data_IF_093250015030
#
_entry.id   IF_093250015030
#
_cell.length_a   1.000
_cell.length_b   1.000
_cell.length_c   1.000
_cell.angle_alpha   90.00
_cell.angle_beta   90.00
_cell.angle_gamma   90.00
#
_symmetry.space_group_name_H-M   'P 1'
#
loop_
_entity.id
_entity.type
_entity.pdbx_description
1 polymer ?
#
# COMPACT_ATOMS: atom_id res chain seq x y z
N UNK A 1 15.25 0.00 -9.57
CA UNK A 1 14.02 -1.00 -9.93
C UNK A 1 13.44 -0.49 -11.25
N UNK A 2 12.45 0.63 -11.02
CA UNK A 2 11.67 1.07 -12.28
C UNK A 2 12.45 2.22 -13.32
N UNK A 3 13.46 3.07 -12.22
CA UNK A 3 14.13 3.74 -13.18
C UNK A 3 14.93 2.54 -14.63
N UNK A 4 15.56 1.30 -13.68
CA UNK A 4 15.98 0.51 -14.76
C UNK A 4 15.78 0.04 -16.02
N UNK A 5 14.50 -0.10 -15.54
CA UNK A 5 13.75 -0.59 -16.47
C UNK A 5 13.15 0.36 -17.80
N UNK A 6 12.87 1.51 -17.03
CA UNK A 6 12.43 2.87 -17.89
C UNK A 6 13.85 3.01 -18.87
N UNK A 7 15.06 3.03 -18.39
CA UNK A 7 15.81 2.98 -19.00
C UNK A 7 16.30 2.43 -20.11
N UNK A 8 15.90 0.90 -19.91
CA UNK A 8 16.20 -0.56 -20.47
C UNK A 8 15.19 -0.26 -21.78
N UNK A 9 14.18 0.62 -21.80
CA UNK A 9 13.18 1.11 -22.69
C UNK A 9 13.49 2.26 -23.43
N UNK A 10 14.57 2.78 -23.05
CA UNK A 10 15.01 4.33 -23.70
C UNK A 10 15.02 5.33 -23.77
N UNK A 11 14.03 5.74 -22.02
CA UNK A 11 13.47 6.62 -21.42
C UNK A 11 14.64 6.93 -20.51
N UNK A 12 14.88 8.84 -20.76
CA UNK A 12 15.86 9.18 -19.93
C UNK A 12 15.18 9.11 -18.03
N UNK A 13 15.27 9.04 -17.00
CA UNK A 13 14.40 8.96 -16.46
C UNK A 13 15.30 9.07 -14.75
N UNK A 14 14.81 10.14 -13.89
CA UNK A 14 15.54 9.89 -12.49
C UNK A 14 15.10 9.28 -11.68
N UNK A 15 15.65 9.24 -10.72
CA UNK A 15 14.41 8.25 -8.86
C UNK A 15 13.89 9.30 -8.68
N UNK A 16 14.13 10.75 -8.87
CA UNK A 16 13.02 11.27 -8.18
C UNK A 16 11.82 11.74 -9.16
N UNK A 17 12.16 11.20 -10.14
CA UNK A 17 10.63 11.38 -11.27
C UNK A 17 9.92 9.81 -11.14
N UNK A 18 10.14 9.00 -10.71
CA UNK A 18 9.32 7.45 -10.38
C UNK A 18 8.88 7.62 -9.53
N UNK A 19 7.50 8.13 -9.04
CA UNK A 19 6.88 7.69 -7.87
C UNK A 19 5.85 6.49 -7.19
N UNK A 20 5.86 5.69 -6.67
CA UNK A 20 5.53 4.48 -6.31
C UNK A 20 4.15 5.02 -5.48
N UNK A 21 3.33 3.65 -5.94
CA UNK A 21 2.34 3.76 -4.45
C UNK A 21 2.65 3.48 -3.14
N UNK A 22 4.03 3.16 -3.34
CA UNK A 22 5.20 2.24 -1.82
C UNK A 22 5.12 3.99 -1.26
N UNK A 23 5.68 4.42 -1.91
CA UNK A 23 6.11 6.15 -1.53
C UNK A 23 5.00 6.69 -0.94
N UNK A 24 3.92 7.08 -1.87
CA UNK A 24 2.62 7.89 -1.57
C UNK A 24 1.90 7.40 -0.54
N UNK A 25 1.82 5.94 -0.08
CA UNK A 25 1.08 5.31 1.57
C UNK A 25 2.13 5.86 2.57
N UNK A 26 3.12 5.97 2.30
CA UNK A 26 4.01 6.69 3.33
C UNK A 26 4.52 7.79 3.53
N UNK A 27 3.88 8.77 2.47
CA UNK A 27 3.96 10.26 2.62
C UNK A 27 2.70 10.44 2.80
N UNK A 28 1.38 9.43 2.60
CA UNK A 28 -0.10 9.92 3.08
C UNK A 28 -0.26 9.89 4.68
N UNK A 29 0.56 8.72 5.21
CA UNK A 29 0.69 8.15 6.58
C UNK A 29 1.41 9.94 7.18
N UNK A 30 2.41 10.02 6.90
CA UNK A 30 3.13 11.42 7.48
C UNK A 30 2.18 12.84 7.69
N UNK A 31 1.57 13.22 6.25
CA UNK A 31 1.44 14.28 5.93
C UNK A 31 -0.21 14.56 6.70
N UNK A 32 -1.04 13.68 5.93
CA UNK A 32 -2.50 13.62 5.88
C UNK A 32 -2.67 12.77 7.36
N UNK A 33 -2.23 12.05 7.71
CA UNK A 33 -2.85 11.27 8.86
C UNK A 33 -1.99 11.34 9.68
N UNK A 34 -0.54 12.51 9.84
CA UNK A 34 0.23 12.84 10.88
C UNK A 34 0.34 11.49 12.10
N UNK A 35 0.69 10.49 11.31
CA UNK A 35 0.90 9.21 12.12
C UNK A 35 2.07 9.20 13.44
N UNK A 36 1.50 9.41 14.36
CA UNK A 36 2.89 8.92 16.09
C UNK A 36 2.46 7.56 15.97
N UNK A 37 3.38 7.15 15.53
CA UNK A 37 3.52 5.36 16.00
C UNK A 37 4.31 4.06 15.02
N UNK A 38 4.08 3.17 15.53
CA UNK A 38 4.66 1.93 14.10
C UNK A 38 3.67 1.94 13.53
N UNK A 39 3.63 0.88 12.30
CA UNK A 39 2.62 0.71 10.94
C UNK A 39 3.06 -0.89 11.01
N UNK A 40 1.67 -1.64 11.23
CA UNK A 40 1.90 -3.15 10.70
C UNK A 40 2.13 -3.32 9.34
N UNK A 41 3.07 -3.38 8.88
CA UNK A 41 3.24 -3.76 6.80
C UNK A 41 3.17 -5.34 6.62
N UNK A 42 2.02 -4.81 5.79
CA UNK A 42 1.51 -6.42 5.31
C UNK A 42 2.18 -6.00 3.87
N UNK A 43 3.19 -6.54 3.15
CA UNK A 43 4.38 -5.69 2.33
C UNK A 43 5.44 -6.04 1.73
N UNK A 44 5.96 -6.23 0.90
CA UNK A 44 7.93 -5.81 -0.11
C UNK A 44 8.37 -5.02 1.16
N UNK A 45 9.59 -5.08 1.39
CA UNK A 45 11.16 -4.82 1.61
C UNK A 45 11.12 -3.21 1.03
N UNK A 46 10.64 -3.40 0.09
CA UNK A 46 10.71 -2.00 -0.97
C UNK A 46 10.09 -1.02 -0.21
N UNK A 47 9.01 -1.75 0.34
CA UNK A 47 7.51 -0.01 1.03
C UNK A 47 7.94 -0.43 2.48
N UNK A 48 8.66 -1.17 3.15
CA UNK A 48 9.58 -1.32 4.84
C UNK A 48 10.56 0.63 4.52
N UNK A 49 11.08 0.76 3.09
CA UNK A 49 12.66 1.40 3.06
C UNK A 49 11.71 2.56 2.64
N UNK A 50 10.28 2.81 2.27
CA UNK A 50 10.25 4.01 1.74
C UNK A 50 9.12 4.52 3.41
N UNK A 51 8.87 3.68 4.23
CA UNK A 51 8.45 4.04 5.37
C UNK A 51 9.34 4.13 6.31
N UNK A 52 10.10 3.80 6.31
CA UNK A 52 11.47 4.39 6.82
C UNK A 52 12.22 5.62 6.73
N UNK A 53 12.29 5.60 5.59
CA UNK A 53 13.23 6.74 4.73
C UNK A 53 12.01 8.66 5.32
N UNK A 54 10.76 7.99 5.49
CA UNK A 54 10.04 9.05 6.22
C UNK A 54 10.13 9.36 7.45
N UNK A 55 10.41 8.28 8.22
CA UNK A 55 10.87 8.51 9.52
C UNK A 55 9.80 7.35 10.00
N UNK A 56 9.07 6.68 9.59
CA UNK A 56 7.88 5.69 10.00
C UNK A 56 8.50 4.05 10.12
N UNK A 57 8.35 3.34 11.15
CA UNK A 57 8.44 2.31 11.53
C UNK A 57 7.89 1.29 11.37
N UNK A 58 7.93 0.38 10.48
CA UNK A 58 7.41 -0.93 9.95
C UNK A 58 7.60 -1.96 10.57
N UNK A 59 6.53 -2.61 11.21
CA UNK A 59 6.53 -4.27 11.36
C UNK A 59 6.03 -4.76 10.68
N UNK A 60 6.06 -6.44 10.29
CA UNK A 60 5.69 -7.51 9.93
C UNK A 60 5.82 -8.19 8.35
N UNK A 61 7.20 -7.31 8.38
CA UNK A 61 7.50 -7.70 6.55
C UNK A 61 8.39 -9.01 7.03
N UNK A 62 8.38 -9.61 5.59
CA UNK A 62 9.27 -11.21 5.32
C UNK A 62 7.97 -12.25 5.52
N UNK A 63 7.94 -13.62 6.08
CA UNK A 63 7.56 -14.23 6.08
C UNK A 63 6.95 -14.91 7.72
N UNK A 64 5.95 -14.82 7.89
CA UNK A 64 5.19 -15.32 9.33
C UNK A 64 4.36 -16.60 8.99
N UNK A 65 4.70 -17.61 9.66
CA UNK A 65 4.39 -18.74 9.45
C UNK A 65 3.53 -19.10 10.59
N UNK A 66 2.64 -20.38 9.98
CA UNK A 66 1.59 -20.80 11.22
C UNK A 66 2.35 -21.10 12.49
N UNK A 67 1.80 -21.10 13.31
CA UNK A 67 2.47 -21.85 14.64
C UNK A 67 0.95 -21.77 15.80
N UNK A 68 1.40 -22.20 16.56
CA UNK A 68 0.26 -22.59 17.81
C UNK A 68 -0.94 -23.43 17.16
N UNK A 69 -2.22 -22.39 17.54
CA UNK A 69 -3.30 -23.12 18.17
C UNK A 69 -4.29 -22.23 17.56
N UNK A 70 -5.76 -21.90 17.61
CA UNK A 70 -6.24 -20.98 17.77
C UNK A 70 -6.66 -19.93 19.11
N UNK A 71 -6.72 -20.54 20.23
CA UNK A 71 -6.61 -20.09 21.40
C UNK A 71 -5.21 -19.47 21.55
N UNK A 72 -3.95 -19.54 20.88
CA UNK A 72 -2.42 -18.66 20.53
C UNK A 72 -2.81 -18.03 19.78
N UNK A 73 -3.28 -17.93 18.10
CA UNK A 73 -4.08 -17.01 17.88
C UNK A 73 -4.29 -15.50 17.94
N UNK A 74 -5.59 -16.29 18.79
CA UNK A 74 -6.21 -15.03 19.90
C UNK A 74 -5.48 -14.17 20.68
N UNK A 75 -4.35 -14.39 21.50
CA UNK A 75 -3.63 -14.31 22.19
C UNK A 75 -2.34 -13.88 21.70
N UNK A 76 -2.14 -13.74 20.27
CA UNK A 76 -0.68 -13.20 19.37
C UNK A 76 -0.30 -12.12 19.97
N UNK A 77 1.16 -11.77 20.33
CA UNK A 77 1.62 -10.83 21.11
C UNK A 77 1.58 -9.54 19.60
N UNK A 78 1.26 -8.80 20.04
CA UNK A 78 0.84 -7.10 19.38
C UNK A 78 2.00 -6.08 19.85
N UNK A 79 2.14 -5.54 19.06
CA UNK A 79 2.99 -4.38 19.45
C UNK A 79 2.21 -2.92 19.67
N UNK A 80 1.66 -2.29 21.26
CA UNK A 80 1.03 -1.39 21.55
C UNK A 80 1.66 -0.14 20.83
N UNK A 81 2.80 0.30 20.05
CA UNK A 81 3.32 1.52 19.37
C UNK A 81 2.64 0.95 17.75
N UNK A 82 2.00 0.24 17.33
CA UNK A 82 1.22 -0.12 16.48
C UNK A 82 -0.13 0.76 16.40
N UNK A 83 0.14 2.02 15.30
CA UNK A 83 -1.68 2.96 14.99
C UNK A 83 -1.81 2.80 13.99
N UNK A 84 -0.93 1.72 12.78
CA UNK A 84 -1.79 1.90 11.49
C UNK A 84 -1.47 0.44 10.90
N UNK A 85 -2.24 0.08 10.02
CA UNK A 85 -2.10 -1.38 8.76
C UNK A 85 -2.17 -0.68 7.75
N UNK A 86 -1.13 -1.30 6.89
CA UNK A 86 -0.61 -0.83 5.64
C UNK A 86 -0.59 -2.24 4.56
N UNK A 87 -1.70 -2.03 3.84
CA UNK A 87 -1.57 -3.42 2.95
C UNK A 87 -1.28 -2.94 1.41
N UNK A 88 -0.07 -3.41 1.31
CA UNK A 88 0.93 -3.38 -0.03
C UNK A 88 0.27 -4.95 -1.16
N UNK A 89 1.22 -5.29 -1.96
CA UNK A 89 1.75 -6.45 -2.62
C UNK A 89 2.59 -7.35 -1.85
N UNK A 90 2.66 -8.53 -0.92
CA UNK A 90 3.21 -8.96 -0.29
C UNK A 90 3.57 -10.79 -0.59
N UNK A 91 4.63 -10.99 -0.74
CA UNK A 91 4.72 -12.31 -1.37
C UNK A 91 4.35 -13.58 0.12
N UNK A 92 4.45 -12.84 1.02
CA UNK A 92 4.64 -13.55 2.45
C UNK A 92 3.23 -13.42 2.94
N UNK A 93 2.04 -13.13 2.46
CA UNK A 93 0.79 -13.22 2.84
C UNK A 93 0.35 -14.58 3.29
N UNK A 94 0.14 -14.37 4.65
CA UNK A 94 -0.52 -15.50 5.17
C UNK A 94 -1.29 -15.24 6.40
N UNK A 95 -1.83 -16.61 6.87
CA UNK A 95 -2.91 -16.48 8.14
C UNK A 95 -2.34 -15.44 9.26
N UNK A 96 -1.60 -16.04 9.74
CA UNK A 96 -0.75 -15.20 11.22
C UNK A 96 -1.07 -13.41 10.82
N UNK A 97 -0.39 -13.08 9.41
CA UNK A 97 -0.39 -11.75 8.93
C UNK A 97 -1.57 -11.39 9.03
N UNK A 98 -2.80 -11.51 8.13
CA UNK A 98 -4.09 -11.83 8.70
C UNK A 98 -4.94 -11.22 9.84
N UNK A 99 -4.14 -12.44 10.80
CA UNK A 99 -4.71 -12.44 11.85
C UNK A 99 -4.34 -11.07 12.71
N UNK A 100 -2.85 -10.52 12.63
CA UNK A 100 -2.10 -10.33 13.58
C UNK A 100 -3.08 -8.33 12.74
N UNK A 101 -3.12 -8.16 11.49
CA UNK A 101 -3.80 -7.18 10.97
C UNK A 101 -5.85 -7.13 11.37
N UNK A 102 -5.88 -7.97 11.72
CA UNK A 102 -7.64 -8.24 12.24
C UNK A 102 -7.27 -7.23 13.58
N UNK A 103 -6.36 -7.95 14.28
CA UNK A 103 -6.60 -7.87 15.86
C UNK A 103 -5.98 -6.33 16.18
N UNK A 104 -4.83 -5.66 15.57
CA UNK A 104 -4.70 -4.44 15.10
C UNK A 104 -5.47 -3.84 14.68
N UNK A 105 -6.33 -3.85 13.90
CA UNK A 105 -7.52 -2.88 13.48
C UNK A 105 -8.56 -3.16 14.35
N UNK A 106 -9.00 -4.38 15.32
CA UNK A 106 -9.92 -3.96 16.15
C UNK A 106 -9.67 -3.00 17.19
N UNK A 107 -8.42 -2.08 17.25
CA UNK A 107 -8.14 -1.17 18.14
C UNK A 107 -8.76 -0.03 17.70
N UNK A 108 -9.47 0.85 18.79
CA UNK A 108 -10.06 1.91 18.05
C UNK A 108 -8.93 2.92 17.64
N UNK A 109 -9.37 3.83 16.62
CA UNK A 109 -8.28 4.57 16.04
C UNK A 109 -7.19 4.06 15.42
N UNK A 110 -6.73 2.94 15.05
CA UNK A 110 -6.43 2.09 14.34
C UNK A 110 -6.00 2.44 12.71
N UNK A 111 -5.55 3.03 12.05
CA UNK A 111 -5.95 3.33 10.84
C UNK A 111 -5.34 1.72 9.66
N UNK A 112 -6.13 2.13 8.65
CA UNK A 112 -6.38 0.74 7.50
C UNK A 112 -5.89 1.47 6.31
N UNK A 113 -5.01 1.05 5.80
CA UNK A 113 -4.69 2.32 4.26
C UNK A 113 -4.29 0.60 3.52
N UNK A 114 -4.45 0.83 1.95
CA UNK A 114 -4.42 0.11 0.98
C UNK A 114 -3.18 1.12 -0.04
N UNK A 115 -2.44 0.67 -0.49
CA UNK A 115 -1.49 0.87 -1.69
C UNK A 115 -2.04 0.65 -2.98
N UNK A 116 -3.32 -0.04 -3.52
CA UNK A 116 -4.10 -0.12 -4.56
C UNK A 116 -5.13 -1.58 -4.38
N UNK A 117 -6.01 -1.02 -5.15
CA UNK A 117 -7.04 -2.20 -5.48
C UNK A 117 -7.32 -3.33 -6.63
N UNK A 118 -6.32 -3.41 -7.30
CA UNK A 118 -5.85 -3.93 -8.33
C UNK A 118 -5.67 -5.58 -8.14
N UNK A 119 -6.79 -6.34 -8.58
CA UNK A 119 -6.72 -8.13 -8.34
C UNK A 119 -5.87 -8.74 -8.93
N UNK A 120 -5.08 -8.08 -9.99
CA UNK A 120 -4.23 -9.05 -10.76
C UNK A 120 -3.20 -8.52 -11.15
N UNK A 121 -1.88 -8.60 -11.09
CA UNK A 121 -0.47 -8.60 -11.48
C UNK A 121 -0.53 -9.34 -12.56
N UNK A 122 -0.74 -8.63 -13.95
CA UNK A 122 -0.38 -9.05 -15.75
C UNK A 122 1.18 -9.89 -15.46
N UNK A 123 1.31 -10.91 -16.42
CA UNK A 123 2.41 -11.57 -16.61
C UNK A 123 2.55 -11.72 -17.71
N UNK A 124 4.01 -12.16 -18.55
CA UNK A 124 4.28 -12.76 -19.89
C UNK A 124 3.13 -13.53 -20.50
N UNK A 125 2.85 -13.74 -21.85
CA UNK A 125 2.48 -14.89 -21.96
C UNK A 125 0.58 -14.56 -22.02
N UNK A 126 0.00 -13.53 -21.32
CA UNK A 126 -1.72 -13.88 -21.00
C UNK A 126 -1.76 -14.24 -19.36
N UNK A 127 -0.21 -14.72 -18.56
CA UNK A 127 -0.64 -14.97 -17.25
C UNK A 127 -1.00 -13.85 -16.23
N UNK A 128 -1.54 -14.27 -15.42
CA UNK A 128 -1.82 -13.38 -14.12
C UNK A 128 -1.60 -14.11 -12.86
N UNK A 129 -0.43 -13.16 -11.63
CA UNK A 129 -1.08 -13.52 -10.25
C UNK A 129 -1.99 -12.63 -9.55
N UNK A 130 -2.21 -13.06 -8.24
CA UNK A 130 -2.81 -12.12 -7.32
C UNK A 130 -2.41 -10.96 -7.29
N UNK A 131 -2.89 -9.61 -7.63
CA UNK A 131 -2.64 -8.70 -7.11
C UNK A 131 -3.09 -8.11 -5.67
N UNK A 132 -2.47 -6.60 -5.19
CA UNK A 132 -2.82 -6.01 -3.74
C UNK A 132 -4.06 -6.75 -3.51
N UNK A 133 -5.07 -6.19 -4.16
CA UNK A 133 -6.12 -6.17 -4.32
C UNK A 133 -7.08 -7.53 -3.95
N UNK A 134 -6.30 -8.40 -3.88
CA UNK A 134 -7.18 -9.93 -3.35
C UNK A 134 -6.45 -9.75 -1.55
N UNK A 135 -5.48 -9.42 -1.59
CA UNK A 135 -4.47 -9.20 -0.21
C UNK A 135 -5.41 -8.02 0.70
N UNK A 136 -5.45 -7.16 0.33
CA UNK A 136 -6.27 -6.08 0.78
C UNK A 136 -7.83 -6.08 0.92
N UNK A 137 -8.86 -7.03 0.18
CA UNK A 137 -9.85 -7.62 0.24
C UNK A 137 -9.96 -8.63 1.27
N UNK A 138 -8.72 -9.69 1.54
CA UNK A 138 -8.98 -10.39 2.51
C UNK A 138 -8.98 -9.77 4.02
N UNK A 139 -7.87 -8.57 4.07
CA UNK A 139 -8.28 -8.10 5.23
C UNK A 139 -9.35 -7.23 5.53
N UNK A 140 -9.81 -6.55 4.85
CA UNK A 140 -10.91 -5.64 5.04
C UNK A 140 -12.62 -6.54 5.46
N UNK A 141 -12.31 -8.22 4.46
CA UNK A 141 -13.07 -8.44 5.20
C UNK A 141 -13.20 -9.42 6.73
N UNK A 142 -11.83 -9.37 7.33
CA UNK A 142 -11.21 -9.74 8.62
C UNK A 142 -11.63 -8.91 9.45
N UNK A 143 -11.52 -7.40 9.25
CA UNK A 143 -11.68 -6.51 9.99
C UNK A 143 -13.08 -5.56 10.10
N UNK A 144 -13.65 -6.14 9.09
CA UNK A 144 -15.36 -6.14 9.08
C UNK A 144 -15.20 -4.24 8.66
N UNK A 145 -14.44 -3.64 8.17
CA UNK A 145 -14.19 -2.28 7.53
C UNK A 145 -13.61 -2.33 6.40
N UNK A 146 -13.77 -1.07 5.40
CA UNK A 146 -12.63 -0.74 4.20
C UNK A 146 -11.49 0.03 4.84
N UNK A 147 -10.24 -0.22 3.75
CA UNK A 147 -9.48 0.43 3.73
C UNK A 147 -8.99 1.96 2.97
N UNK A 148 -8.52 2.93 3.54
CA UNK A 148 -8.41 4.13 2.87
C UNK A 148 -7.39 3.48 1.43
N UNK A 149 -7.72 4.06 0.35
CA UNK A 149 -6.60 3.24 -0.24
C UNK A 149 -5.91 4.71 -1.41
N UNK A 150 -4.24 4.44 -0.96
CA UNK A 150 -3.95 5.89 -1.28
C UNK A 150 -3.12 5.46 -3.06
N UNK A 151 -3.37 4.70 -3.53
CA UNK A 151 -3.33 4.44 -5.47
C UNK A 151 -4.76 5.11 -5.99
N UNK A 152 -4.47 5.17 -7.19
CA UNK A 152 -5.70 5.15 -7.98
C UNK A 152 -6.87 4.63 -7.98
N UNK A 153 -7.95 5.46 -7.99
CA UNK A 153 -8.04 6.52 -8.54
C UNK A 153 -8.14 7.89 -7.77
N UNK A 154 -7.90 7.36 -6.36
CA UNK A 154 -7.32 8.90 -5.24
C UNK A 154 -6.39 9.59 -6.09
N UNK A 155 -7.24 11.16 -5.77
CA UNK A 155 -6.47 12.22 -6.25
C UNK A 155 -5.04 12.48 -5.02
N UNK A 156 -4.65 11.87 -3.69
CA UNK A 156 -3.60 11.84 -2.91
C UNK A 156 -2.17 11.99 -3.89
N UNK A 157 -2.36 10.95 -4.64
CA UNK A 157 -0.87 10.70 -5.44
C UNK A 157 -0.53 11.81 -6.43
N UNK A 158 -1.46 12.36 -6.83
CA UNK A 158 -1.19 13.72 -8.21
C UNK A 158 -1.13 14.57 -6.81
N UNK A 159 -1.67 14.92 -5.73
CA UNK A 159 -1.33 16.36 -4.77
C UNK A 159 -0.03 16.05 -4.27
N UNK A 160 0.15 14.71 -4.03
CA UNK A 160 1.75 14.98 -3.74
C UNK A 160 2.95 14.99 -4.78
N UNK A 161 2.80 14.22 -5.81
CA UNK A 161 3.70 15.00 -7.14
C UNK A 161 3.01 16.55 -7.13
N UNK A 162 2.23 16.98 -7.13
CA UNK A 162 1.86 18.23 -7.68
C UNK A 162 3.01 19.26 -6.78
N UNK A 163 2.45 19.39 -5.34
CA UNK A 163 3.10 19.80 -4.20
C UNK A 163 4.53 19.56 -4.34
N UNK A 164 5.27 18.55 -4.81
CA UNK A 164 6.76 18.76 -4.87
C UNK A 164 7.37 18.64 -5.88
N UNK A 165 6.63 19.16 -7.04
CA UNK A 165 7.25 19.98 -8.53
C UNK A 165 6.82 21.04 -8.50
N UNK A 166 5.77 21.91 -7.32
CA UNK A 166 5.18 22.77 -8.00
C UNK A 166 4.14 23.01 -9.39
N UNK A 167 4.02 21.99 -9.46
CA UNK A 167 3.26 21.89 -10.98
C UNK A 167 1.66 22.57 -10.51
N UNK A 168 1.20 23.41 -11.64
CA UNK A 168 -0.19 23.50 -11.86
C UNK A 168 -0.94 22.95 -12.41
N UNK A 169 -1.82 22.16 -11.40
CA UNK A 169 -3.40 20.85 -11.70
C UNK A 169 -3.29 21.46 -12.65
N UNK A 170 -4.19 23.22 -13.26
CA UNK A 170 -4.73 22.78 -14.59
C UNK A 170 -4.22 22.42 -15.93
N UNK A 171 -2.82 22.34 -15.68
CA UNK A 171 -1.81 22.26 -17.05
C UNK A 171 -1.22 20.92 -16.74
N UNK A 172 -1.78 20.02 -16.04
CA UNK A 172 -1.27 18.55 -16.19
C UNK A 172 -2.27 17.70 -16.56
N UNK A 173 -1.43 16.66 -17.07
CA UNK A 173 -2.28 15.38 -17.88
C UNK A 173 -2.21 14.38 -17.12
N UNK A 174 -3.08 13.75 -16.32
CA UNK A 174 -2.81 12.36 -15.66
C UNK A 174 -3.23 11.12 -16.77
N UNK A 175 -2.00 10.73 -17.59
CA UNK A 175 -2.54 9.09 -17.81
C UNK A 175 -2.51 8.31 -17.09
N UNK A 176 -3.47 7.19 -16.81
CA UNK A 176 -3.76 5.98 -16.37
C UNK A 176 -3.89 4.95 -17.51
N UNK A 177 -2.53 4.32 -17.59
CA UNK A 177 -2.60 2.80 -18.00
C UNK A 177 -3.45 1.91 -17.16
N UNK A 178 -4.43 2.05 -17.84
CA UNK A 178 -5.80 0.82 -17.09
C UNK A 178 -5.41 -0.65 -17.67
N UNK A 179 -5.43 -1.48 -16.28
CA UNK A 179 -5.97 -2.78 -17.25
C UNK A 179 -7.32 -2.60 -16.94
N UNK A 180 -8.06 -3.15 -17.94
CA UNK A 180 -9.72 -2.98 -18.04
C UNK A 180 -10.93 -2.89 -16.56
N UNK A 181 -9.91 -3.81 -15.88
CA UNK A 181 -10.98 -3.63 -14.48
C UNK A 181 -10.87 -2.22 -13.82
N UNK A 182 -10.24 -0.81 -14.03
CA UNK A 182 -10.40 0.00 -13.03
C UNK A 182 -11.26 1.59 -13.63
N UNK A 183 -12.14 1.47 -14.70
CA UNK A 183 -12.72 2.31 -15.07
C UNK A 183 -13.97 2.68 -14.14
N UNK A 184 -13.94 3.31 -13.51
CA UNK A 184 -14.67 4.71 -12.96
C UNK A 184 -14.33 5.91 -12.63
N UNK A 185 -15.25 6.62 -14.23
CA UNK A 185 -14.49 7.92 -14.48
C UNK A 185 -14.82 8.70 -13.14
N UNK A 186 -14.45 10.07 -12.45
CA UNK A 186 -15.13 11.20 -11.96
C UNK A 186 -15.53 11.85 -12.68
N UNK A 187 -17.13 11.29 -12.42
CA UNK A 187 -18.13 12.54 -13.02
C UNK A 187 -17.73 14.13 -12.27
N UNK A 188 -17.14 14.98 -12.47
CA UNK A 188 -16.93 16.60 -12.64
C UNK A 188 -18.38 17.14 -12.51
N UNK A 189 -19.03 17.46 -11.34
CA UNK A 189 -20.20 18.32 -11.48
C UNK A 189 -19.36 19.85 -10.39
#
# INVERSE_FOLDING_TARGET
>A
MYVDKMTTLGFNVKEEEVFGTAYCSAMYLKTVCKLQGKVYLIGSNAMQQELEAVGIQPTGVGPDHISGKQADWANVPLDPEVKAVVVGFDEHFSYMKLNRAMQYLSREGCLFVGTNRDTRLPLEGGKAVPGTGCLLQAVETAAQHRAQTVGKPNNFMFDCVASQFGVNPDRCLWAIASTPTSCSAPTAA
#
